data_IF_465146036458
#
_entry.id   IF_465146036458
#
_cell.length_a   1.000
_cell.length_b   1.000
_cell.length_c   1.000
_cell.angle_alpha   90.00
_cell.angle_beta   90.00
_cell.angle_gamma   90.00
#
_symmetry.space_group_name_H-M   'P 1'
#
loop_
_entity.id
_entity.type
_entity.pdbx_description
1 polymer ?
#
# COMPACT_ATOMS: atom_id res chain seq x y z
N UNK A 1 44.63 71.20 -18.09
CA UNK A 1 43.25 69.64 -18.34
C UNK A 1 43.98 68.69 -17.50
N UNK A 2 44.17 69.06 -15.89
CA UNK A 2 42.87 68.20 -15.28
C UNK A 2 42.67 66.94 -15.20
N UNK A 3 43.46 66.26 -14.28
CA UNK A 3 43.00 64.75 -13.73
C UNK A 3 41.44 64.40 -13.92
N UNK A 4 42.03 63.07 -13.82
CA UNK A 4 41.11 62.06 -13.22
C UNK A 4 40.97 60.15 -13.34
N UNK A 5 40.97 60.02 -12.74
CA UNK A 5 40.92 58.19 -13.46
C UNK A 5 39.67 57.50 -13.30
N UNK A 6 39.19 56.69 -14.03
CA UNK A 6 37.74 55.42 -14.13
C UNK A 6 37.51 55.33 -12.98
N UNK A 7 36.44 55.32 -12.39
CA UNK A 7 35.52 55.35 -11.36
C UNK A 7 35.52 53.51 -11.51
N UNK A 8 36.47 52.96 -10.38
CA UNK A 8 36.63 51.63 -10.18
C UNK A 8 34.40 51.39 -9.45
N UNK A 9 33.49 50.28 -9.92
CA UNK A 9 32.51 50.22 -9.63
C UNK A 9 32.68 49.40 -8.12
N UNK A 10 32.38 49.93 -7.08
CA UNK A 10 31.98 49.26 -5.74
C UNK A 10 31.09 48.23 -5.88
N UNK A 11 31.13 46.78 -5.90
CA UNK A 11 30.47 46.02 -5.74
C UNK A 11 30.28 45.74 -4.34
N UNK A 12 29.61 45.91 -3.21
CA UNK A 12 29.56 45.70 -1.94
C UNK A 12 28.67 44.13 -1.89
N UNK A 13 30.23 43.26 -1.87
CA UNK A 13 30.04 42.23 -1.22
C UNK A 13 28.71 42.21 -0.05
N UNK A 14 27.32 41.82 0.23
CA UNK A 14 26.76 41.79 1.13
C UNK A 14 26.89 40.20 1.38
N UNK A 15 27.20 39.77 2.58
CA UNK A 15 27.87 38.51 3.15
C UNK A 15 26.47 37.65 2.57
N UNK A 16 26.11 36.90 1.93
CA UNK A 16 25.08 35.68 1.56
C UNK A 16 25.33 34.87 3.56
N UNK A 17 24.04 35.14 4.20
CA UNK A 17 23.70 34.55 4.94
C UNK A 17 23.19 33.47 4.74
N UNK A 18 24.81 32.13 4.75
CA UNK A 18 24.47 30.71 4.50
C UNK A 18 23.35 30.32 5.58
N UNK A 19 22.29 30.50 5.79
CA UNK A 19 21.65 29.35 6.43
C UNK A 19 22.19 28.01 6.58
N UNK A 20 23.05 27.60 7.28
CA UNK A 20 23.15 26.70 8.02
C UNK A 20 22.11 25.85 7.95
N UNK A 21 21.67 24.56 7.30
CA UNK A 21 20.55 23.72 7.55
C UNK A 21 21.36 23.04 8.80
N UNK A 22 20.58 23.47 9.63
CA UNK A 22 21.53 22.27 10.55
C UNK A 22 21.35 20.58 10.37
N UNK A 23 22.41 19.84 10.42
CA UNK A 23 22.22 18.38 10.37
C UNK A 23 21.34 18.05 10.78
N UNK A 24 20.46 17.28 10.65
CA UNK A 24 19.18 16.56 11.08
C UNK A 24 20.24 15.16 11.62
N UNK A 25 19.89 15.40 13.19
CA UNK A 25 20.55 14.84 13.80
C UNK A 25 19.85 12.93 13.59
N UNK A 26 20.86 12.06 13.31
CA UNK A 26 20.68 10.81 12.23
C UNK A 26 19.56 10.13 13.82
N UNK A 27 18.08 9.99 13.25
CA UNK A 27 17.64 8.88 13.88
C UNK A 27 17.95 7.84 14.75
N UNK A 28 17.71 7.72 15.80
CA UNK A 28 18.33 6.87 16.56
C UNK A 28 17.98 5.39 16.01
N UNK A 29 18.82 4.48 15.61
CA UNK A 29 18.70 2.87 15.16
C UNK A 29 18.55 2.12 15.93
N UNK A 30 17.04 1.92 16.52
CA UNK A 30 16.47 1.17 17.27
C UNK A 30 16.53 -0.24 16.86
N UNK A 31 16.49 -1.54 17.49
CA UNK A 31 16.59 -2.56 17.65
C UNK A 31 15.81 -3.54 18.58
N UNK A 32 15.41 -4.64 17.97
CA UNK A 32 14.27 -5.09 19.10
C UNK A 32 14.92 -5.22 20.56
N UNK A 33 15.91 -5.17 20.48
CA UNK A 33 16.95 -5.69 21.97
C UNK A 33 16.77 -4.18 22.96
N UNK A 34 16.76 -3.40 22.02
CA UNK A 34 16.63 -1.70 23.02
C UNK A 34 14.97 -1.69 23.38
N UNK A 35 13.99 -2.54 23.28
CA UNK A 35 12.47 -2.67 23.88
C UNK A 35 13.11 -2.55 25.37
N UNK A 36 12.16 -2.40 26.35
CA UNK A 36 11.41 -2.40 27.72
C UNK A 36 12.49 -4.14 27.74
N UNK A 37 13.27 -4.29 29.03
CA UNK A 37 13.32 -5.48 29.08
C UNK A 37 12.05 -6.88 29.59
N UNK A 38 12.27 -8.01 28.95
CA UNK A 38 11.05 -8.85 28.66
C UNK A 38 9.99 -8.63 27.52
N UNK A 39 9.87 -7.42 26.71
CA UNK A 39 9.27 -7.35 25.90
C UNK A 39 9.52 -7.52 24.75
N UNK A 40 10.56 -8.37 24.36
CA UNK A 40 10.71 -8.52 23.02
C UNK A 40 10.46 -9.68 22.18
N UNK A 41 9.69 -10.57 22.89
CA UNK A 41 9.05 -11.82 22.37
C UNK A 41 7.26 -11.63 22.13
N UNK A 42 7.02 -10.81 23.26
CA UNK A 42 5.12 -10.56 22.74
C UNK A 42 5.22 -9.29 21.99
N UNK A 43 6.48 -8.63 21.99
CA UNK A 43 6.30 -7.10 20.77
C UNK A 43 6.36 -7.95 19.33
N UNK A 44 6.96 -8.76 18.97
CA UNK A 44 7.13 -9.66 17.88
C UNK A 44 5.73 -10.57 17.16
N UNK A 45 4.98 -11.03 18.43
CA UNK A 45 4.31 -12.30 18.29
C UNK A 45 3.07 -11.61 18.94
N UNK A 46 2.25 -10.69 19.79
CA UNK A 46 1.31 -9.94 20.17
C UNK A 46 1.06 -8.39 19.25
N UNK A 47 2.21 -7.89 19.86
CA UNK A 47 1.75 -6.54 19.62
C UNK A 47 2.04 -5.97 18.51
N UNK A 48 2.84 -6.46 17.64
CA UNK A 48 3.49 -6.26 15.88
C UNK A 48 2.40 -6.78 15.22
N UNK A 49 1.55 -7.66 15.28
CA UNK A 49 0.70 -8.24 14.75
C UNK A 49 -0.62 -7.45 14.43
N UNK A 50 -0.99 -6.58 16.50
CA UNK A 50 -2.32 -6.25 16.39
C UNK A 50 -2.08 -4.37 16.17
N UNK A 51 -0.53 -3.90 16.02
CA UNK A 51 -0.44 -3.08 15.09
C UNK A 51 -0.44 -3.20 13.66
N UNK A 52 -0.34 -4.03 13.03
CA UNK A 52 -0.32 -3.99 11.74
C UNK A 52 -2.13 -4.37 11.52
N UNK A 53 -2.55 -5.20 12.34
CA UNK A 53 -4.43 -5.08 12.20
C UNK A 53 -5.20 -3.79 12.39
N UNK A 54 -4.67 -3.10 13.05
CA UNK A 54 -4.74 -1.58 13.35
C UNK A 54 -4.73 -0.63 11.55
N UNK A 55 -3.58 -0.72 11.42
CA UNK A 55 -2.80 -0.02 10.19
C UNK A 55 -3.45 -0.70 8.75
N UNK A 56 -3.73 -1.80 8.61
CA UNK A 56 -4.69 -2.65 7.95
C UNK A 56 -5.96 -1.79 8.18
N UNK A 57 -6.60 -1.53 8.75
CA UNK A 57 -8.18 -0.61 8.86
C UNK A 57 -7.88 0.57 8.45
N UNK A 58 -6.85 1.50 8.14
CA UNK A 58 -6.53 3.12 8.02
C UNK A 58 -7.16 3.31 6.78
N UNK A 59 -8.14 4.82 6.57
CA UNK A 59 -8.20 5.09 5.22
C UNK A 59 -7.16 5.63 4.63
N UNK A 60 -5.86 5.88 5.18
CA UNK A 60 -4.89 5.96 4.67
C UNK A 60 -3.91 5.87 5.07
N UNK A 61 -3.24 4.33 4.45
CA UNK A 61 -2.36 3.15 5.62
C UNK A 61 -1.06 3.79 5.15
N UNK A 62 -0.55 4.97 4.80
CA UNK A 62 0.34 5.63 4.47
C UNK A 62 0.68 6.66 5.90
N UNK A 63 -0.34 7.18 6.54
CA UNK A 63 -0.38 8.15 7.96
C UNK A 63 0.07 6.99 9.02
N UNK A 64 0.74 7.06 9.67
CA UNK A 64 1.03 6.03 11.02
C UNK A 64 1.58 7.08 12.14
N UNK A 65 2.23 8.59 11.96
CA UNK A 65 2.66 9.52 13.19
C UNK A 65 1.68 9.69 13.77
N UNK A 66 0.10 9.80 13.30
CA UNK A 66 -0.67 10.61 14.33
C UNK A 66 -1.64 9.58 15.07
N UNK A 67 -0.89 8.31 15.24
CA UNK A 67 -1.81 7.05 16.23
C UNK A 67 -0.94 6.58 17.13
N UNK A 68 -0.46 7.66 18.27
CA UNK A 68 0.92 7.20 19.08
C UNK A 68 -0.29 6.66 20.24
N UNK A 69 -1.25 7.84 20.42
CA UNK A 69 -2.16 6.99 21.21
C UNK A 69 -2.88 5.13 21.13
N UNK A 70 -2.93 4.84 19.68
CA UNK A 70 -3.25 3.68 19.36
C UNK A 70 -2.33 2.66 19.84
N UNK A 71 -0.97 3.30 19.14
CA UNK A 71 0.10 2.36 20.04
C UNK A 71 0.19 2.20 21.48
N UNK A 72 0.03 2.72 21.99
CA UNK A 72 0.08 2.98 23.64
C UNK A 72 -1.05 2.27 24.33
N UNK A 73 -2.44 2.35 23.60
CA UNK A 73 -3.63 1.47 23.55
C UNK A 73 -3.46 -0.47 23.52
N UNK A 74 -2.51 -0.40 22.36
CA UNK A 74 -1.75 -2.07 21.86
C UNK A 74 -0.82 -2.06 23.05
N UNK A 75 -0.32 -1.58 23.79
CA UNK A 75 1.24 -1.80 24.33
C UNK A 75 0.32 -2.23 25.62
N UNK A 76 -0.56 -1.38 26.35
CA UNK A 76 -0.91 -1.61 27.65
C UNK A 76 -1.87 -2.84 28.01
N UNK A 77 -2.36 -3.22 26.12
CA UNK A 77 -3.49 -4.72 26.36
C UNK A 77 -2.28 -5.69 26.49
N UNK A 78 -1.02 -5.51 25.86
CA UNK A 78 0.05 -6.82 25.58
C UNK A 78 1.07 -6.65 26.93
N UNK A 79 0.75 -5.84 27.35
CA UNK A 79 1.69 -5.70 28.44
C UNK A 79 1.18 -5.23 29.56
N UNK A 80 0.62 -5.93 30.55
CA UNK A 80 -0.02 -5.74 31.77
C UNK A 80 1.23 -5.65 32.92
N UNK A 81 1.97 -5.96 32.84
CA UNK A 81 2.92 -6.31 33.48
C UNK A 81 4.62 -4.89 33.53
N UNK A 82 5.01 -4.86 32.32
CA UNK A 82 5.80 -3.59 31.70
C UNK A 82 5.18 -1.97 31.75
N UNK A 83 5.23 -1.36 32.87
CA UNK A 83 5.07 -0.15 32.82
C UNK A 83 6.44 0.38 31.67
N UNK A 84 5.32 1.37 30.23
CA UNK A 84 5.61 1.93 29.32
C UNK A 84 4.80 3.17 29.07
N UNK A 85 5.24 4.58 29.00
CA UNK A 85 4.63 5.41 27.50
C UNK A 85 5.59 5.73 26.84
N UNK A 86 4.39 5.57 25.83
CA UNK A 86 4.92 5.30 23.94
C UNK A 86 5.27 6.94 23.75
N UNK A 87 6.90 7.16 23.44
CA UNK A 87 6.71 8.31 23.03
C UNK A 87 7.00 8.82 21.44
N UNK A 88 7.03 9.89 21.09
CA UNK A 88 7.30 10.29 19.23
C UNK A 88 8.81 10.16 19.61
N UNK A 89 9.55 10.73 20.37
CA UNK A 89 11.17 11.04 20.58
C UNK A 89 11.48 10.18 21.01
N UNK A 90 12.84 9.62 20.82
CA UNK A 90 13.84 8.52 21.05
C UNK A 90 13.29 7.49 22.02
N UNK A 91 11.86 6.84 21.29
CA UNK A 91 11.42 5.46 21.90
C UNK A 91 11.49 4.22 20.95
N UNK A 92 12.13 3.17 20.97
CA UNK A 92 12.04 2.33 20.54
C UNK A 92 10.81 1.69 20.33
N UNK A 93 10.17 1.48 21.31
CA UNK A 93 8.34 0.87 20.61
C UNK A 93 7.83 1.63 19.48
N UNK A 94 7.72 3.21 19.98
CA UNK A 94 7.43 3.76 18.76
C UNK A 94 7.93 3.54 17.51
N UNK A 95 9.23 3.92 17.49
CA UNK A 95 10.20 3.38 16.08
C UNK A 95 10.41 2.22 15.69
N UNK A 96 10.27 0.78 16.27
CA UNK A 96 9.58 -0.05 15.80
C UNK A 96 8.98 -0.73 15.16
N UNK A 97 7.58 -0.25 15.70
CA UNK A 97 6.16 -0.06 14.80
C UNK A 97 5.95 0.70 13.67
N UNK A 98 6.77 2.19 13.43
CA UNK A 98 6.50 2.73 12.31
C UNK A 98 7.08 1.90 11.42
N UNK A 99 8.56 1.25 11.48
CA UNK A 99 9.01 0.36 11.17
C UNK A 99 8.74 -0.68 10.65
N UNK A 100 8.32 -1.25 11.30
CA UNK A 100 6.92 -2.95 11.07
C UNK A 100 6.31 -2.64 10.17
N UNK A 101 5.46 -1.78 10.04
CA UNK A 101 4.49 -0.89 9.03
C UNK A 101 4.70 -0.67 7.64
N UNK A 102 6.40 -0.12 7.52
CA UNK A 102 6.51 -0.05 6.34
C UNK A 102 7.24 -1.31 5.98
N UNK A 103 7.82 -2.14 6.76
CA UNK A 103 8.29 -3.33 6.51
C UNK A 103 6.72 -3.64 5.91
N UNK A 104 5.60 -3.87 6.36
CA UNK A 104 4.07 -4.81 5.78
C UNK A 104 3.93 -4.01 4.89
N UNK A 105 3.88 -3.16 4.22
CA UNK A 105 4.00 -2.14 2.88
C UNK A 105 5.15 -2.53 1.56
N UNK A 106 5.96 -2.65 2.25
CA UNK A 106 6.99 -3.58 1.18
C UNK A 106 6.60 -4.76 1.09
N UNK A 107 6.21 -5.31 1.71
CA UNK A 107 6.00 -7.17 1.79
C UNK A 107 4.86 -6.93 0.77
N UNK A 108 3.31 -6.33 1.00
CA UNK A 108 2.54 -6.12 -0.02
C UNK A 108 3.01 -5.88 -1.38
N UNK A 109 3.94 -4.89 -1.26
CA UNK A 109 4.68 -5.20 -2.85
C UNK A 109 5.23 -5.77 -3.32
N UNK A 110 5.88 -6.62 -2.83
CA UNK A 110 6.67 -8.10 -3.06
C UNK A 110 5.59 -8.86 -3.29
N UNK A 111 4.51 -9.03 -2.19
CA UNK A 111 3.54 -10.22 -2.95
C UNK A 111 2.53 -9.76 -4.43
N UNK A 112 2.32 -9.02 -4.48
CA UNK A 112 1.93 -8.50 -5.90
C UNK A 112 2.82 -8.19 -6.57
N UNK A 113 4.13 -7.93 -6.93
CA UNK A 113 5.28 -8.51 -8.08
C UNK A 113 5.17 -10.36 -8.22
N UNK A 114 4.81 -10.92 -6.99
CA UNK A 114 4.81 -12.75 -6.92
C UNK A 114 3.31 -13.38 -7.27
N UNK A 115 2.82 -12.61 -7.10
CA UNK A 115 0.94 -12.24 -8.02
C UNK A 115 0.72 -12.65 -8.96
N UNK A 116 1.44 -11.46 -9.31
CA UNK A 116 1.15 -10.71 -11.30
C UNK A 116 1.96 -11.97 -11.86
N UNK A 117 3.37 -12.03 -11.26
CA UNK A 117 3.86 -13.14 -12.36
C UNK A 117 3.58 -14.52 -12.74
N UNK A 118 2.62 -15.06 -10.97
CA UNK A 118 1.99 -16.54 -11.38
C UNK A 118 1.09 -16.14 -11.86
N UNK A 119 0.20 -15.22 -11.63
CA UNK A 119 -0.73 -15.06 -12.79
C UNK A 119 -1.04 -15.10 -14.44
N UNK A 120 0.29 -14.41 -14.92
CA UNK A 120 0.93 -14.40 -16.04
C UNK A 120 1.09 -15.52 -16.96
N UNK A 121 2.11 -16.10 -15.83
CA UNK A 121 2.52 -17.57 -16.42
C UNK A 121 1.45 -18.29 -16.73
N UNK A 122 0.43 -18.33 -15.42
CA UNK A 122 -1.13 -19.45 -15.63
C UNK A 122 -2.03 -19.18 -17.00
N UNK A 123 -1.80 -17.78 -17.24
CA UNK A 123 -2.28 -17.34 -18.94
C UNK A 123 -1.83 -18.35 -19.84
N UNK A 124 -0.49 -18.99 -19.95
CA UNK A 124 -0.19 -19.22 -21.00
C UNK A 124 0.25 -18.71 -22.44
N UNK A 125 0.51 -17.39 -22.06
CA UNK A 125 0.78 -16.85 -23.44
C UNK A 125 2.34 -17.04 -23.76
N UNK A 126 2.74 -17.06 -25.23
CA UNK A 126 3.66 -17.62 -25.58
C UNK A 126 5.09 -16.10 -26.51
N UNK A 127 4.11 -15.15 -26.04
CA UNK A 127 5.02 -14.11 -26.41
C UNK A 127 4.91 -12.77 -25.41
N UNK A 128 5.93 -12.43 -25.46
CA UNK A 128 5.87 -10.93 -24.94
C UNK A 128 4.67 -9.74 -25.23
N UNK A 129 4.95 -9.60 -26.78
CA UNK A 129 3.65 -8.79 -27.23
C UNK A 129 2.15 -9.33 -27.07
N UNK A 130 1.87 -10.94 -26.55
CA UNK A 130 0.71 -11.20 -26.21
C UNK A 130 0.38 -10.63 -24.56
N UNK A 131 1.78 -10.66 -23.96
CA UNK A 131 1.81 -9.96 -22.55
C UNK A 131 1.47 -8.54 -22.54
N UNK A 132 1.81 -7.51 -23.24
CA UNK A 132 2.06 -6.14 -23.38
C UNK A 132 0.48 -5.88 -23.89
N UNK A 133 0.10 -6.41 -24.88
CA UNK A 133 -1.31 -6.15 -24.96
C UNK A 133 -2.36 -6.55 -23.82
N UNK A 134 -2.14 -7.35 -23.56
CA UNK A 134 -3.20 -8.15 -22.29
C UNK A 134 -2.86 -6.97 -20.82
N UNK A 135 -1.55 -6.14 -20.92
CA UNK A 135 -1.57 -5.49 -19.71
C UNK A 135 -2.27 -4.14 -19.99
N UNK A 136 -1.81 -3.94 -21.40
CA UNK A 136 -2.63 -2.57 -21.95
C UNK A 136 -4.09 -2.42 -22.17
N UNK A 137 -4.94 -4.39 -22.23
CA UNK A 137 -5.82 -3.84 -21.50
C UNK A 137 -6.51 -3.79 -20.60
N UNK A 138 -6.14 -4.66 -19.59
CA UNK A 138 -5.98 -4.61 -17.92
C UNK A 138 -5.80 -3.20 -17.08
N UNK A 139 -4.68 -2.64 -17.41
CA UNK A 139 -4.31 -1.35 -16.98
C UNK A 139 -3.91 -0.28 -18.15
N UNK A 140 -4.44 0.51 -18.86
CA UNK A 140 -4.51 1.22 -20.06
C UNK A 140 -3.86 2.57 -19.28
N UNK A 141 -3.04 3.07 -20.41
CA UNK A 141 -2.25 4.36 -19.99
C UNK A 141 -3.43 5.47 -20.56
N UNK A 142 -3.02 6.07 -19.31
CA UNK A 142 -4.58 7.47 -18.94
C UNK A 142 -4.48 8.42 -20.16
N UNK A 143 -3.59 8.50 -21.21
CA UNK A 143 -4.24 9.03 -22.33
C UNK A 143 -4.48 8.05 -23.42
N UNK A 144 -5.20 7.35 -23.11
CA UNK A 144 -5.54 6.47 -24.05
C UNK A 144 -7.60 6.23 -23.64
N UNK A 145 -7.69 6.65 -22.67
CA UNK A 145 -9.05 6.33 -21.78
C UNK A 145 -9.98 7.16 -22.80
N UNK A 146 -10.97 6.37 -23.87
CA UNK A 146 -11.64 6.76 -25.07
C UNK A 146 -12.80 7.44 -24.08
N UNK A 147 -13.05 7.17 -22.50
CA UNK A 147 -14.71 8.26 -22.54
C UNK A 147 -14.38 8.24 -21.29
N UNK A 148 -14.93 9.39 -20.00
CA UNK A 148 -15.24 9.55 -18.37
C UNK A 148 -16.07 8.45 -18.66
N UNK A 149 -16.30 7.57 -18.67
CA UNK A 149 -17.14 6.15 -18.53
C UNK A 149 -16.00 5.34 -18.52
N UNK A 150 -15.20 4.89 -19.40
CA UNK A 150 -14.30 3.99 -19.64
C UNK A 150 -12.82 4.54 -18.85
N UNK A 151 -12.89 5.78 -18.32
CA UNK A 151 -11.77 6.00 -17.21
C UNK A 151 -12.24 5.14 -15.82
N UNK A 152 -13.34 4.73 -15.35
CA UNK A 152 -13.47 4.63 -14.07
C UNK A 152 -13.32 3.37 -13.46
N UNK A 153 -13.03 2.10 -14.01
CA UNK A 153 -12.30 0.96 -13.32
C UNK A 153 -11.49 0.16 -14.38
N UNK A 154 -10.54 -0.32 -14.18
CA UNK A 154 -9.26 -0.75 -15.06
C UNK A 154 -10.19 -2.46 -14.59
N UNK A 155 -9.75 -3.18 -15.74
CA UNK A 155 -10.24 -4.66 -15.59
C UNK A 155 -9.43 -5.63 -14.82
N UNK A 156 -8.27 -5.19 -14.11
CA UNK A 156 -7.52 -6.02 -13.46
C UNK A 156 -8.03 -5.90 -11.90
N UNK A 157 -8.98 -5.25 -11.47
CA UNK A 157 -9.64 -4.87 -10.37
C UNK A 157 -10.75 -6.15 -10.08
N UNK A 158 -11.25 -6.74 -11.30
CA UNK A 158 -12.48 -7.32 -11.14
C UNK A 158 -12.03 -9.12 -11.22
N UNK A 159 -12.84 -9.66 -10.84
CA UNK A 159 -12.57 -11.37 -10.84
C UNK A 159 -13.06 -11.76 -12.62
N UNK A 160 -14.03 -11.14 -13.01
CA UNK A 160 -13.98 -11.46 -14.20
C UNK A 160 -14.36 -10.21 -14.75
N UNK A 161 -13.54 -9.98 -16.38
CA UNK A 161 -13.61 -8.63 -17.16
C UNK A 161 -13.89 -9.02 -18.35
N UNK A 162 -15.29 -8.80 -18.87
CA UNK A 162 -15.50 -9.32 -20.15
C UNK A 162 -15.54 -8.27 -21.27
N UNK A 163 -14.55 -7.79 -22.26
CA UNK A 163 -14.95 -7.17 -23.05
C UNK A 163 -16.14 -7.91 -24.26
N UNK A 164 -17.20 -7.23 -23.90
CA UNK A 164 -18.29 -8.07 -24.60
C UNK A 164 -18.43 -6.75 -26.09
N UNK A 165 -18.02 -6.84 -26.94
CA UNK A 165 -18.15 -6.59 -28.08
C UNK A 165 -19.36 -6.31 -28.69
N UNK A 166 -19.96 -5.58 -28.00
CA UNK A 166 -21.38 -4.60 -28.99
C UNK A 166 -20.96 -4.03 -29.27
N UNK A 167 -22.00 -3.14 -30.10
CA UNK A 167 -21.65 -1.43 -30.75
C UNK A 167 -20.90 -0.34 -30.02
N UNK A 168 -21.20 -0.81 -28.62
CA UNK A 168 -21.04 0.10 -27.66
C UNK A 168 -20.04 0.20 -26.76
N UNK A 169 -19.14 -0.85 -27.23
CA UNK A 169 -17.92 -1.29 -25.86
C UNK A 169 -18.22 -1.89 -24.70
N UNK A 170 -19.06 -1.91 -23.94
CA UNK A 170 -19.56 -2.22 -22.70
C UNK A 170 -18.59 -3.52 -22.20
N UNK A 171 -17.85 -2.96 -21.44
CA UNK A 171 -17.29 -4.07 -20.40
C UNK A 171 -17.97 -4.76 -19.22
N UNK A 172 -18.71 -6.10 -19.64
CA UNK A 172 -19.00 -7.12 -18.13
C UNK A 172 -18.10 -7.19 -17.46
N UNK A 173 -18.19 -7.04 -16.08
CA UNK A 173 -17.75 -6.75 -14.87
C UNK A 173 -18.41 -7.69 -13.21
N UNK A 174 -17.87 -8.58 -13.11
CA UNK A 174 -18.18 -9.34 -11.58
C UNK A 174 -16.74 -9.67 -10.52
N UNK A 175 -17.44 -9.60 -9.56
CA UNK A 175 -16.45 -9.50 -8.45
C UNK A 175 -15.59 -8.33 -8.06
N UNK A 176 -16.06 -7.04 -7.74
CA UNK A 176 -14.85 -6.33 -7.74
C UNK A 176 -14.07 -6.77 -6.63
N UNK A 177 -12.87 -6.64 -7.03
CA UNK A 177 -11.60 -6.48 -6.10
C UNK A 177 -11.36 -7.88 -6.01
N UNK A 178 -11.97 -9.22 -6.75
CA UNK A 178 -11.74 -10.23 -6.41
C UNK A 178 -10.95 -11.41 -7.62
N UNK A 179 -9.61 -9.86 -8.36
CA UNK A 179 -8.85 -10.61 -9.37
C UNK A 179 -8.11 -11.89 -8.44
N UNK A 180 -7.62 -12.60 -9.27
CA UNK A 180 -6.58 -13.57 -8.62
C UNK A 180 -5.28 -12.95 -8.14
N UNK A 181 -4.39 -11.63 -8.65
CA UNK A 181 -3.90 -11.35 -8.08
C UNK A 181 -4.15 -10.27 -6.75
N UNK A 182 -4.76 -9.53 -6.56
CA UNK A 182 -5.24 -8.79 -5.33
C UNK A 182 -6.02 -10.06 -4.45
N UNK A 183 -6.84 -10.51 -4.95
CA UNK A 183 -6.62 -12.13 -3.82
C UNK A 183 -5.76 -12.79 -3.17
N UNK A 184 -4.75 -13.27 -3.96
CA UNK A 184 -3.26 -13.68 -3.78
C UNK A 184 -2.26 -12.27 -2.85
N UNK A 185 -2.88 -11.33 -3.30
CA UNK A 185 -1.76 -10.04 -2.46
C UNK A 185 -2.67 -9.58 -1.08
N UNK A 186 -4.08 -9.79 -1.14
CA UNK A 186 -4.86 -9.80 0.67
C UNK A 186 -4.50 -10.41 1.28
N UNK A 187 -4.12 -11.83 1.08
CA UNK A 187 -3.99 -13.16 1.94
C UNK A 187 -2.76 -12.70 2.65
N UNK A 188 -1.62 -11.74 2.30
CA UNK A 188 -0.84 -11.21 3.55
C UNK A 188 -1.42 -10.74 4.58
N UNK A 189 -2.45 -9.87 4.42
CA UNK A 189 -3.36 -9.43 5.90
C UNK A 189 -3.93 -10.76 6.56
N UNK A 190 -4.38 -11.72 5.59
CA UNK A 190 -5.45 -12.74 6.60
C UNK A 190 -4.06 -13.93 7.66
N UNK A 191 -2.99 -13.83 7.00
CA UNK A 191 -2.03 -14.55 7.56
C UNK A 191 -1.41 -13.66 9.02
N UNK A 192 -1.39 -12.75 8.66
CA UNK A 192 -1.13 -11.18 10.23
C UNK A 192 -2.25 -11.14 11.07
N UNK A 193 -3.61 -11.34 10.40
CA UNK A 193 -5.34 -11.73 11.04
C UNK A 193 -4.89 -12.85 12.18
N UNK A 194 -4.67 -13.92 11.50
CA UNK A 194 -4.96 -15.44 12.02
C UNK A 194 -3.44 -15.47 13.11
N UNK A 195 -2.81 -14.52 13.34
CA UNK A 195 -1.91 -14.84 14.76
C UNK A 195 -2.29 -14.01 15.80
N UNK A 196 -3.83 -13.20 15.52
CA UNK A 196 -4.37 -12.56 16.46
C UNK A 196 -5.68 -13.61 16.77
N UNK A 197 -5.75 -13.40 18.70
CA UNK A 197 -7.08 -13.84 19.11
C UNK A 197 -8.18 -13.18 18.70
N UNK A 198 -8.98 -13.90 18.58
CA UNK A 198 -10.39 -13.27 17.70
C UNK A 198 -11.01 -12.26 18.75
N UNK A 199 -11.12 -12.23 19.97
CA UNK A 199 -11.49 -11.30 20.89
C UNK A 199 -10.50 -10.14 21.18
N UNK A 200 -9.31 -9.87 20.43
CA UNK A 200 -8.64 -8.43 20.12
C UNK A 200 -8.69 -7.92 18.55
N UNK A 201 -8.99 -9.11 17.33
CA UNK A 201 -8.79 -8.26 16.33
C UNK A 201 -9.41 -6.98 15.52
N UNK A 202 -9.39 -6.06 15.01
CA UNK A 202 -10.43 -5.43 14.34
C UNK A 202 -11.55 -6.03 13.74
N UNK A 203 -12.77 -5.39 14.10
CA UNK A 203 -14.04 -5.94 13.59
C UNK A 203 -14.18 -5.24 12.31
N UNK A 204 -13.51 -4.04 12.41
CA UNK A 204 -14.17 -3.52 10.53
C UNK A 204 -13.71 -3.98 9.62
N UNK A 205 -13.81 -3.66 8.18
CA UNK A 205 -13.14 -4.16 7.00
C UNK A 205 -11.76 -3.62 6.52
N UNK A 206 -10.91 -4.19 6.32
CA UNK A 206 -9.43 -3.99 6.39
C UNK A 206 -9.49 -3.20 5.06
N UNK A 207 -9.75 -2.15 5.06
CA UNK A 207 -9.52 -1.24 3.75
C UNK A 207 -8.49 -0.62 3.55
N UNK A 208 -7.72 -0.22 4.19
CA UNK A 208 -6.35 0.27 3.87
C UNK A 208 -5.26 -1.15 3.18
N UNK A 209 -5.54 -2.50 3.82
CA UNK A 209 -5.15 -3.60 3.30
C UNK A 209 -5.78 -3.57 1.89
N UNK A 210 -6.65 -3.94 1.83
CA UNK A 210 -7.45 -3.94 0.23
C UNK A 210 -6.80 -2.74 -0.96
N UNK A 211 -6.65 -1.33 -0.47
CA UNK A 211 -6.07 -0.15 -1.29
C UNK A 211 -4.32 -0.60 -1.40
N UNK A 212 -3.67 -1.13 -0.27
CA UNK A 212 -2.51 -1.29 -0.28
C UNK A 212 -2.15 -2.59 -1.60
N UNK A 213 -3.22 -3.97 -1.22
CA UNK A 213 -3.24 -5.12 -2.15
C UNK A 213 -3.23 -4.57 -4.07
N UNK A 214 -4.33 -3.67 -4.11
CA UNK A 214 -4.92 -3.23 -5.54
C UNK A 214 -3.47 -2.21 -5.86
N UNK A 215 -3.13 -1.41 -4.99
CA UNK A 215 -1.90 -0.44 -5.53
C UNK A 215 -0.55 -1.49 -5.77
N UNK A 216 -0.63 -2.36 -4.85
CA UNK A 216 0.73 -3.49 -4.87
C UNK A 216 0.47 -3.81 -5.86
N UNK A 217 -0.81 -4.54 -6.91
CA UNK A 217 -0.94 -5.46 -8.09
C UNK A 217 -0.78 -4.46 -9.20
N UNK A 218 -1.49 -2.88 -9.11
CA UNK A 218 -1.16 -1.99 -10.52
C UNK A 218 0.04 -1.92 -10.60
N UNK A 219 0.33 -2.03 -9.56
CA UNK A 219 2.06 -1.82 -9.69
C UNK A 219 3.07 -3.11 -10.52
N UNK A 220 2.97 -4.20 -10.13
CA UNK A 220 2.99 -5.32 -10.72
C UNK A 220 3.08 -5.56 -12.36
N UNK A 221 1.66 -5.21 -12.41
CA UNK A 221 0.99 -5.32 -13.93
C UNK A 221 1.89 -3.88 -14.51
N UNK A 222 2.26 -2.78 -14.39
CA UNK A 222 2.88 -1.66 -14.58
C UNK A 222 3.99 -2.39 -15.07
N UNK A 223 4.88 -2.98 -14.56
CA UNK A 223 6.03 -3.91 -15.02
C UNK A 223 6.05 -4.39 -15.83
N UNK A 224 4.81 -5.04 -16.50
CA UNK A 224 5.01 -5.87 -17.52
C UNK A 224 4.70 -4.97 -18.63
N UNK A 225 4.48 -4.04 -18.96
CA UNK A 225 3.44 -3.24 -19.93
C UNK A 225 5.04 -3.14 -21.51
N UNK A 226 5.69 -4.11 -21.59
CA UNK A 226 6.31 -4.25 -22.30
C UNK A 226 6.43 -5.72 -23.05
N UNK A 227 6.04 -6.92 -22.22
CA UNK A 227 5.63 -7.85 -22.33
C UNK A 227 6.68 -8.29 -21.39
N UNK A 228 7.45 -7.69 -21.01
CA UNK A 228 8.52 -8.38 -20.02
C UNK A 228 8.47 -7.89 -18.77
N UNK A 229 8.96 -8.04 -17.27
CA UNK A 229 9.18 -8.06 -16.24
C UNK A 229 10.56 -6.68 -16.31
N UNK A 230 9.76 -5.03 -16.39
CA UNK A 230 10.83 -4.27 -16.20
C UNK A 230 10.98 -3.56 -15.07
N UNK A 231 12.04 -3.56 -14.15
CA UNK A 231 11.81 -2.85 -12.90
C UNK A 231 12.17 -1.29 -13.10
N UNK A 232 11.77 -0.41 -12.89
CA UNK A 232 12.46 1.37 -12.88
C UNK A 232 13.62 1.04 -11.85
N UNK A 233 14.79 1.42 -13.24
CA UNK A 233 16.11 1.35 -12.86
C UNK A 233 16.86 2.04 -11.82
N UNK A 234 15.64 3.38 -11.23
CA UNK A 234 15.77 3.95 -9.81
C UNK A 234 15.45 3.45 -8.73
N UNK A 235 15.89 2.89 -7.93
CA UNK A 235 15.72 2.43 -6.68
C UNK A 235 14.12 3.11 -6.00
N UNK A 236 14.80 4.53 -5.80
CA UNK A 236 14.00 5.35 -5.55
C UNK A 236 12.62 5.30 -6.46
N UNK A 237 12.60 5.51 -7.68
CA UNK A 237 10.99 5.14 -8.09
C UNK A 237 10.61 4.02 -8.08
N UNK A 238 11.10 3.19 -7.58
CA UNK A 238 10.40 1.51 -7.38
C UNK A 238 9.87 1.72 -6.06
N UNK A 239 10.16 2.76 -5.46
CA UNK A 239 9.54 2.58 -3.85
C UNK A 239 7.78 2.40 -3.81
N UNK A 240 7.54 1.07 -2.93
CA UNK A 240 6.24 1.31 -2.46
C UNK A 240 5.98 2.26 -1.45
N UNK A 241 5.88 3.53 -1.64
CA UNK A 241 5.53 4.61 -0.83
C UNK A 241 4.63 5.21 -1.04
N UNK A 242 4.19 6.40 -0.05
CA UNK A 242 3.03 7.66 -0.26
C UNK A 242 3.56 8.44 -1.35
N UNK A 243 4.47 8.88 -1.23
CA UNK A 243 4.79 9.68 -2.91
C UNK A 243 4.39 9.05 -4.17
N UNK A 244 4.38 8.25 -4.29
CA UNK A 244 4.44 6.98 -5.60
C UNK A 244 3.59 6.85 -5.60
N UNK A 245 2.80 5.91 -4.56
CA UNK A 245 1.51 5.35 -4.88
C UNK A 245 0.37 6.13 -3.89
N UNK A 246 -0.05 7.22 -3.38
CA UNK A 246 -0.61 7.83 -1.93
C UNK A 246 -1.73 8.03 -2.97
N UNK A 247 -1.89 8.36 -4.23
CA UNK A 247 -2.92 9.16 -5.22
C UNK A 247 -3.34 8.11 -5.69
N UNK A 248 -3.15 7.10 -6.24
CA UNK A 248 -3.64 5.46 -6.48
C UNK A 248 -4.31 4.92 -5.29
N UNK A 249 -3.51 5.10 -3.64
CA UNK A 249 -4.07 4.38 -3.72
C UNK A 249 -5.45 4.95 -2.46
N UNK A 250 -5.42 6.35 -2.42
CA UNK A 250 -6.59 7.44 -2.08
C UNK A 250 -7.79 7.04 -3.33
N UNK A 251 -7.14 6.97 -4.36
CA UNK A 251 -8.25 6.96 -5.45
C UNK A 251 -8.95 5.51 -5.59
N UNK A 252 -8.33 4.32 -5.01
CA UNK A 252 -8.64 3.11 -5.05
C UNK A 252 -9.53 3.07 -3.74
N UNK A 253 -9.13 3.79 -2.17
CA UNK A 253 -10.17 4.07 -1.56
C UNK A 253 -11.21 4.52 -1.75
N UNK A 254 -11.40 5.53 -2.47
CA UNK A 254 -12.82 6.10 -3.03
C UNK A 254 -13.87 4.58 -3.40
N UNK A 255 -13.69 3.89 -4.13
CA UNK A 255 -14.39 2.25 -4.10
C UNK A 255 -14.32 1.58 -3.12
N UNK A 256 -13.09 1.21 -2.47
CA UNK A 256 -13.45 0.53 -1.12
C UNK A 256 -14.10 1.13 -0.36
N UNK A 257 -14.31 2.05 0.11
CA UNK A 257 -15.78 2.90 1.03
C UNK A 257 -16.66 2.36 0.15
N UNK A 258 -17.28 2.07 -0.49
CA UNK A 258 -18.20 2.11 -1.36
C UNK A 258 -19.10 0.57 -1.36
N UNK A 259 -17.96 -0.42 -1.08
CA UNK A 259 -18.02 -1.52 -1.22
C UNK A 259 -19.05 -2.95 0.08
N UNK A 260 -20.02 -2.89 -0.46
CA UNK A 260 -20.69 -3.55 0.67
C UNK A 260 -20.70 -4.51 1.46
N UNK A 261 -21.14 -4.32 2.52
CA UNK A 261 -20.84 -5.86 3.34
C UNK A 261 -20.86 -7.09 3.04
N UNK A 262 -21.87 -7.70 1.62
CA UNK A 262 -21.79 -8.76 0.51
C UNK A 262 -20.38 -8.34 0.03
N UNK A 263 -20.30 -7.82 -0.22
CA UNK A 263 -18.74 -7.31 -1.44
C UNK A 263 -17.41 -8.22 -0.76
N UNK A 264 -17.52 -7.41 0.76
CA UNK A 264 -16.27 -7.41 1.65
C UNK A 264 -16.07 -9.08 1.87
N UNK A 265 -17.51 -9.67 1.89
CA UNK A 265 -17.62 -10.87 2.17
C UNK A 265 -17.03 -11.54 1.46
N UNK A 266 -17.41 -11.32 0.11
CA UNK A 266 -17.08 -11.76 -1.46
C UNK A 266 -15.46 -12.25 -1.59
N UNK A 267 -14.82 -10.67 -0.86
CA UNK A 267 -13.51 -10.18 -0.96
C UNK A 267 -12.55 -11.19 -0.26
N UNK A 268 -13.05 -11.23 1.27
CA UNK A 268 -12.48 -12.02 2.26
C UNK A 268 -12.22 -13.43 1.18
N UNK A 269 -13.89 -14.24 1.40
CA UNK A 269 -13.63 -15.38 0.99
C UNK A 269 -12.61 -15.91 -0.72
N UNK A 270 -12.65 -14.94 -1.36
CA UNK A 270 -11.94 -14.75 -2.34
C UNK A 270 -10.27 -15.13 -2.11
N UNK A 271 -9.72 -14.30 -0.85
CA UNK A 271 -8.25 -14.32 -0.96
C UNK A 271 -7.77 -15.29 0.11
N UNK A 272 -8.63 -16.07 0.69
CA UNK A 272 -8.41 -17.27 1.57
C UNK A 272 -8.00 -18.67 1.30
N UNK A 273 -7.82 -18.83 -0.08
CA UNK A 273 -7.47 -19.93 -0.49
C UNK A 273 -5.78 -19.73 -0.90
N UNK A 274 -5.30 -18.40 -0.81
CA UNK A 274 -3.86 -17.93 -0.80
C UNK A 274 -2.76 -17.61 0.18
N UNK A 275 -3.87 -17.65 1.49
CA UNK A 275 -3.34 -17.93 2.70
C UNK A 275 -2.10 -18.79 2.42
N UNK A 276 -0.40 -18.47 2.83
CA UNK A 276 0.33 -19.04 3.17
C UNK A 276 1.10 -19.85 4.72
N UNK A 277 1.17 -20.65 4.53
CA UNK A 277 1.75 -20.83 6.20
C UNK A 277 2.86 -20.31 6.17
N UNK A 278 3.00 -19.46 7.42
CA UNK A 278 4.14 -18.47 7.87
C UNK A 278 5.69 -19.44 8.41
N UNK A 279 6.43 -18.48 7.66
CA UNK A 279 8.04 -18.72 8.33
C UNK A 279 8.35 -17.54 8.68
N UNK A 280 9.31 -17.95 9.83
CA UNK A 280 9.47 -16.70 10.70
C UNK A 280 10.31 -15.67 10.09
N UNK A 281 9.60 -14.18 9.74
CA UNK A 281 10.39 -13.06 9.41
C UNK A 281 11.54 -12.55 10.06
N UNK A 282 12.98 -12.56 8.91
CA UNK A 282 13.97 -11.83 9.56
C UNK A 282 13.99 -10.36 8.84
N UNK A 283 14.41 -9.15 9.74
CA UNK A 283 15.05 -8.37 9.76
C UNK A 283 14.64 -7.43 8.76
N UNK A 284 14.80 -6.00 9.06
CA UNK A 284 14.58 -4.76 7.83
C UNK A 284 16.30 -3.87 7.49
N UNK A 285 15.76 -3.36 6.78
CA UNK A 285 16.87 -2.31 6.85
C UNK A 285 16.60 -0.87 6.18
N UNK A 286 16.91 -0.01 5.97
CA UNK A 286 15.94 1.51 6.25
C UNK A 286 16.73 2.30 4.95
N UNK A 287 16.00 3.17 4.54
CA UNK A 287 16.81 4.51 3.71
C UNK A 287 15.41 5.27 2.77
N UNK A 288 14.88 6.17 3.53
CA UNK A 288 14.33 7.32 3.15
C UNK A 288 14.23 8.10 1.24
N UNK A 289 12.70 9.32 1.83
CA UNK A 289 11.46 9.82 0.75
C UNK A 289 12.72 11.02 0.08
N UNK A 290 11.66 11.37 -1.46
CA UNK A 290 11.33 12.71 -1.47
C UNK A 290 10.50 12.87 -2.36
N UNK A 291 9.48 13.57 -2.19
CA UNK A 291 7.90 13.94 -3.27
C UNK A 291 7.99 14.25 -4.58
N UNK A 292 7.03 13.95 -5.07
CA UNK A 292 6.44 14.62 -6.46
C UNK A 292 4.96 14.29 -7.21
N UNK A 293 4.13 15.19 -6.70
CA UNK A 293 2.71 14.83 -7.79
C UNK A 293 2.14 14.90 -8.89
N UNK A 294 1.42 14.42 -9.10
CA UNK A 294 0.38 13.46 -10.55
C UNK A 294 -0.67 12.82 -10.63
N UNK A 295 -1.71 13.56 -11.78
CA UNK A 295 -3.34 13.62 -11.87
C UNK A 295 -3.51 12.47 -11.84
N UNK A 296 -5.12 12.46 -11.21
CA UNK A 296 -5.97 11.55 -11.26
C UNK A 296 -6.97 10.62 -12.58
N UNK A 297 -7.54 9.45 -11.97
CA UNK A 297 -8.45 8.98 -12.71
C UNK A 297 -8.64 7.70 -12.34
N UNK A 298 -9.37 7.61 -10.55
CA UNK A 298 -10.16 6.58 -10.13
C UNK A 298 -11.57 6.67 -9.88
N UNK A 299 -12.72 6.50 -10.17
CA UNK A 299 -14.33 7.26 -9.07
C UNK A 299 -14.70 5.99 -10.42
N UNK A 300 -15.37 5.26 -8.83
CA UNK A 300 -16.67 4.36 -9.15
C UNK A 300 -16.59 2.82 -9.20
N UNK A 301 -15.84 1.96 -8.57
CA UNK A 301 -15.87 0.12 -8.73
C UNK A 301 -16.43 -0.08 -7.86
N UNK A 302 -18.19 -0.52 -7.98
CA UNK A 302 -19.27 -0.88 -7.63
C UNK A 302 -19.60 -1.75 -7.78
N UNK A 303 -19.95 -3.26 -7.31
CA UNK A 303 -20.67 -4.11 -8.06
C UNK A 303 -22.51 -3.60 -8.13
N UNK A 304 -22.77 -3.80 -9.45
CA UNK A 304 -24.50 -3.33 -9.59
C UNK A 304 -24.74 -4.66 -8.92
N UNK A 305 -25.71 -4.78 -7.92
CA UNK A 305 -26.02 -5.70 -7.65
C UNK A 305 -27.79 -6.08 -7.49
N UNK A 306 -27.94 -7.05 -9.29
CA UNK A 306 -29.39 -7.57 -9.59
C UNK A 306 -29.99 -8.27 -9.06
N UNK A 307 -30.72 -8.55 -7.65
CA UNK A 307 -31.58 -10.05 -7.24
C UNK A 307 -31.90 -9.49 -5.50
N UNK A 308 -33.10 -9.78 -5.47
CA UNK A 308 -33.59 -9.36 -4.01
C UNK A 308 -33.18 -10.73 -2.91
N UNK A 309 -33.56 -9.95 -1.98
CA UNK A 309 -33.38 -10.76 -0.37
C UNK A 309 -33.68 -12.15 -0.14
N UNK A 310 -32.89 -13.05 0.71
CA UNK A 310 -33.16 -13.45 1.65
C UNK A 310 -32.38 -14.43 2.26
N UNK A 311 -32.17 -13.90 3.73
CA UNK A 311 -31.89 -15.00 4.64
C UNK A 311 -30.43 -15.50 5.03
N UNK A 312 -29.49 -15.55 6.04
CA UNK A 312 -28.87 -16.31 7.00
C UNK A 312 -27.72 -15.40 7.27
N UNK A 313 -27.80 -14.90 8.71
CA UNK A 313 -26.77 -14.03 9.42
C UNK A 313 -25.70 -15.40 9.87
N UNK A 314 -24.49 -15.34 9.65
CA UNK A 314 -23.23 -15.76 10.16
C UNK A 314 -22.32 -14.97 9.95
N UNK A 315 -22.35 -14.74 11.29
CA UNK A 315 -21.03 -13.56 12.04
C UNK A 315 -19.68 -14.25 11.83
N UNK A 316 -18.77 -13.87 11.29
CA UNK A 316 -17.37 -14.17 11.60
C UNK A 316 -16.21 -13.48 11.76
#
# INVERSE_FOLDING_TARGET
MSKLPQVSKFRVRVPALSAQKSAKKPHPRFRVKDLPNGSQQRFREDLGPLWLDFVSNLENPWDLANHIDVMQEIWNMTFTDIDHTVQKTNDPVYFLLLQRAYTYRRDFAKRGETAVAAYLDSMGFETPDEIARYIDFLVPLVSEIRSEETAKCYPFMWREAKNIMNADGHIERTGAFCSRPISDTLALYLEIRECIPQARRQTDNPRGALVLATASVERALRMYSTGICVKPKDRFESRFSRKHWGVTTEEVMVSVKKTTSRGWKKIIKAAIPYIRARKPHHSLRPGLEKEHEGPNGYTHCVDVDSGSDSGSDVIF
#
